data_IF_041643709982
#
_entry.id   IF_041643709982
#
_cell.length_a   1.000
_cell.length_b   1.000
_cell.length_c   1.000
_cell.angle_alpha   90.00
_cell.angle_beta   90.00
_cell.angle_gamma   90.00
#
_symmetry.space_group_name_H-M   'P 1'
#
loop_
_entity.id
_entity.type
_entity.pdbx_description
1 polymer ?
#
# COMPACT_ATOMS: atom_id res chain seq x y z
N UNK A 1 11.83 -9.65 1.14
CA UNK A 1 11.63 -9.46 2.47
C UNK A 1 11.96 -11.07 2.95
N UNK A 2 11.98 -12.00 1.91
CA UNK A 2 12.01 -13.17 2.93
C UNK A 2 13.56 -13.43 3.00
N UNK A 3 14.51 -12.99 3.75
CA UNK A 3 15.38 -13.00 4.53
C UNK A 3 15.14 -12.58 6.22
N UNK A 4 14.51 -12.14 6.51
CA UNK A 4 14.10 -11.87 8.04
C UNK A 4 13.23 -12.83 9.38
N UNK A 5 13.68 -13.52 10.11
CA UNK A 5 13.12 -13.99 10.97
C UNK A 5 11.89 -13.96 11.17
N UNK A 6 11.20 -12.55 11.41
CA UNK A 6 10.24 -11.64 11.79
C UNK A 6 8.83 -11.56 10.86
N UNK A 7 7.39 -11.81 11.41
CA UNK A 7 6.03 -11.54 10.30
C UNK A 7 6.90 -9.73 10.05
N UNK A 8 6.98 -9.47 8.89
CA UNK A 8 6.90 -8.23 7.83
C UNK A 8 5.11 -7.56 7.71
N UNK A 9 4.98 -6.27 8.30
CA UNK A 9 4.05 -5.89 7.53
C UNK A 9 4.32 -4.47 6.88
N UNK A 10 3.82 -5.00 5.52
CA UNK A 10 4.54 -3.90 4.82
C UNK A 10 3.17 -2.39 4.98
N UNK A 11 3.70 -1.28 5.18
CA UNK A 11 2.96 -0.60 5.23
C UNK A 11 3.30 0.92 4.61
N UNK A 12 2.63 1.66 4.52
CA UNK A 12 2.67 3.39 3.77
C UNK A 12 3.22 3.42 2.15
N UNK A 13 2.74 4.06 1.69
CA UNK A 13 2.44 4.27 0.19
C UNK A 13 2.38 2.69 -0.77
N UNK A 14 1.37 2.14 0.17
CA UNK A 14 0.37 1.41 -0.96
C UNK A 14 -0.84 1.76 -1.40
N UNK A 15 -0.67 2.54 -2.60
CA UNK A 15 -1.69 3.30 -2.88
C UNK A 15 -2.73 2.36 -4.20
N UNK A 16 -2.24 1.55 -4.91
CA UNK A 16 -2.48 0.88 -5.57
C UNK A 16 -2.93 -0.93 -5.29
N UNK A 17 -3.89 -1.11 -6.03
CA UNK A 17 -4.33 -2.74 -5.75
C UNK A 17 -2.39 -3.73 -6.04
N UNK A 18 -2.42 -3.13 -7.37
CA UNK A 18 -1.26 -3.59 -7.90
C UNK A 18 -0.19 -3.60 -6.74
N UNK A 19 0.62 -2.68 -6.22
CA UNK A 19 1.43 -2.28 -5.42
C UNK A 19 0.85 -3.42 -4.20
N UNK A 20 -0.45 -3.19 -3.47
CA UNK A 20 -0.79 -4.31 -2.52
C UNK A 20 -0.36 -5.91 -2.99
N UNK A 21 -0.93 -6.48 -4.03
CA UNK A 21 -0.75 -7.91 -4.87
C UNK A 21 1.44 -7.79 -4.91
N UNK A 22 2.07 -6.89 -4.95
CA UNK A 22 3.51 -6.90 -5.33
C UNK A 22 4.25 -6.95 -3.60
N UNK A 23 3.67 -6.58 -2.46
CA UNK A 23 4.34 -6.82 -1.32
C UNK A 23 4.24 -7.80 -0.73
N UNK A 24 3.11 -8.36 -0.95
CA UNK A 24 2.32 -9.42 -0.65
C UNK A 24 3.63 -10.75 -1.40
N UNK A 25 3.58 -10.75 -2.83
CA UNK A 25 4.43 -11.92 -3.44
C UNK A 25 6.56 -11.52 -2.86
N UNK A 26 6.55 -10.29 -2.32
CA UNK A 26 7.76 -10.43 -1.94
C UNK A 26 8.19 -10.58 -0.93
N UNK A 27 6.93 -11.13 0.27
CA UNK A 27 7.34 -12.01 1.17
C UNK A 27 6.78 -11.26 2.64
N UNK A 28 5.60 -10.26 2.64
CA UNK A 28 5.23 -9.26 3.69
C UNK A 28 3.97 -10.65 4.25
N UNK A 29 3.76 -10.74 5.12
CA UNK A 29 2.44 -11.44 5.97
C UNK A 29 1.96 -10.57 5.94
N UNK A 30 1.52 -8.69 6.16
CA UNK A 30 0.09 -8.78 5.85
C UNK A 30 0.42 -7.24 4.87
N UNK A 31 -0.56 -6.45 4.90
CA UNK A 31 -0.51 -5.34 4.18
C UNK A 31 -1.53 -4.38 4.99
N UNK A 32 -0.81 -3.13 4.88
CA UNK A 32 -1.56 -1.95 5.87
C UNK A 32 -2.12 -1.27 4.58
N UNK A 33 -2.97 -0.34 4.58
CA UNK A 33 -3.91 0.51 3.43
C UNK A 33 -4.11 1.90 4.45
N UNK A 34 -3.59 2.63 4.33
CA UNK A 34 -4.52 3.96 4.72
C UNK A 34 -4.99 5.18 3.59
N UNK A 35 -4.54 6.16 3.75
CA UNK A 35 -5.09 7.36 3.19
C UNK A 35 -5.84 7.08 2.09
N UNK A 36 -4.93 6.01 0.73
CA UNK A 36 -5.77 5.82 -0.59
C UNK A 36 -7.41 5.13 -0.36
N UNK A 37 -7.86 4.59 0.89
CA UNK A 37 -9.05 4.01 1.39
C UNK A 37 -9.81 4.91 2.13
N UNK A 38 -9.21 5.85 3.18
CA UNK A 38 -10.07 6.17 4.30
C UNK A 38 -9.30 7.89 4.86
N UNK A 39 -8.90 8.63 3.47
CA UNK A 39 -8.84 9.88 3.38
C UNK A 39 -9.19 10.40 2.03
N UNK A 40 -10.49 10.55 1.38
CA UNK A 40 -11.19 11.19 0.63
C UNK A 40 -10.66 12.33 -0.26
N UNK A 41 -10.17 13.44 0.77
CA UNK A 41 -9.82 14.42 0.33
C UNK A 41 -8.75 14.32 -0.40
N UNK A 42 -7.23 13.43 -0.29
CA UNK A 42 -6.13 12.88 -0.87
C UNK A 42 -6.94 11.88 -2.51
N UNK A 43 -7.85 11.44 -2.03
CA UNK A 43 -8.03 10.61 -3.77
C UNK A 43 -8.57 11.29 -4.23
N UNK A 44 -9.26 12.18 -3.94
CA UNK A 44 -9.71 13.31 -5.08
C UNK A 44 -8.35 14.23 -5.34
N UNK A 45 -7.80 15.09 -4.88
CA UNK A 45 -6.38 15.60 -4.78
C UNK A 45 -5.84 14.57 -6.08
N UNK A 46 -5.70 13.60 -5.87
CA UNK A 46 -5.06 12.70 -7.40
C UNK A 46 -5.85 12.67 -8.64
N UNK A 47 -6.90 12.58 -8.44
CA UNK A 47 -8.03 12.89 -9.81
C UNK A 47 -8.08 14.35 -10.84
N UNK A 48 -7.86 15.17 -9.63
CA UNK A 48 -7.78 16.32 -10.01
C UNK A 48 -6.43 16.97 -10.52
N UNK A 49 -5.45 16.40 -9.76
CA UNK A 49 -3.61 16.71 -10.32
C UNK A 49 -3.63 16.02 -11.45
N UNK A 50 -4.37 15.25 -12.20
CA UNK A 50 -4.04 14.31 -13.46
C UNK A 50 -5.12 14.71 -14.40
N UNK A 51 -5.66 15.95 -14.30
CA UNK A 51 -6.32 16.52 -15.16
C UNK A 51 -5.36 17.94 -15.92
#
# INVERSE_FOLDING_TARGET
>A
MAQVKHKVIAEGNIDTPAKAKRVIELGAFCVVVGSIITRPQLITKTFTDAL
#
